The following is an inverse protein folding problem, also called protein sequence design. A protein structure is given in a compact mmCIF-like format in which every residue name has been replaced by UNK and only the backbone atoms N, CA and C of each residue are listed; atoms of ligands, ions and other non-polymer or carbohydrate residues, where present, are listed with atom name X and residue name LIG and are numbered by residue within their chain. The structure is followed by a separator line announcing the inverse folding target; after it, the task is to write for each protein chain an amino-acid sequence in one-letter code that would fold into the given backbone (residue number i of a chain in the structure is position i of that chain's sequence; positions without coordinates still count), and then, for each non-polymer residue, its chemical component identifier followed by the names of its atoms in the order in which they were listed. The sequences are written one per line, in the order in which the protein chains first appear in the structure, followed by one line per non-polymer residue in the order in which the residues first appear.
data_IF_540051696324
#
_entry.id   IF_540051696324
#
_cell.length_a   1.000
_cell.length_b   1.000
_cell.length_c   1.000
_cell.angle_alpha   90.00
_cell.angle_beta   90.00
_cell.angle_gamma   90.00
#
_symmetry.space_group_name_H-M   'P 1'
#
loop_
_entity.id
_entity.type
_entity.pdbx_description
1 polymer ?
#
# COMPACT_ATOMS: atom_id res chain seq x y z
N UNK A 1 22.62 -25.40 49.51
CA UNK A 1 22.91 -24.96 47.97
C UNK A 1 21.75 -25.31 46.55
N UNK A 2 21.37 -23.87 46.71
CA UNK A 2 20.04 -23.57 45.35
C UNK A 2 20.24 -23.35 44.35
N UNK A 3 20.53 -23.98 43.07
CA UNK A 3 20.88 -23.57 41.95
C UNK A 3 19.16 -22.91 41.25
N UNK A 4 19.28 -21.73 41.48
CA UNK A 4 18.12 -20.81 40.76
C UNK A 4 18.67 -20.44 38.93
N UNK A 5 17.77 -21.01 38.59
CA UNK A 5 17.01 -20.47 37.49
C UNK A 5 17.80 -20.03 36.18
N UNK A 6 18.34 -20.75 35.23
CA UNK A 6 18.44 -19.95 33.80
C UNK A 6 18.06 -21.32 32.98
N UNK A 7 16.42 -21.28 32.80
CA UNK A 7 15.91 -21.71 31.58
C UNK A 7 15.68 -20.76 30.32
N UNK A 8 16.67 -20.81 29.39
CA UNK A 8 16.63 -20.24 28.36
C UNK A 8 15.43 -19.95 27.93
N UNK A 9 14.44 -18.64 27.89
CA UNK A 9 13.96 -18.51 26.93
C UNK A 9 14.25 -18.52 25.82
N UNK A 10 12.75 -19.21 24.61
CA UNK A 10 13.24 -19.45 23.48
C UNK A 10 13.56 -18.00 23.05
N UNK A 11 14.27 -17.79 21.87
CA UNK A 11 14.20 -16.63 21.39
C UNK A 11 13.30 -16.75 20.06
N UNK A 12 12.26 -15.82 20.14
CA UNK A 12 11.73 -15.30 18.86
C UNK A 12 12.92 -15.03 17.61
N UNK A 13 13.53 -15.93 16.76
CA UNK A 13 14.78 -15.02 15.74
C UNK A 13 13.33 -15.11 14.32
N UNK A 14 12.31 -15.40 14.82
CA UNK A 14 11.63 -15.52 13.16
C UNK A 14 10.39 -14.29 12.99
N UNK A 15 10.58 -13.36 13.58
CA UNK A 15 8.88 -11.87 13.88
C UNK A 15 9.79 -11.35 13.35
N UNK A 16 10.75 -10.47 13.06
CA UNK A 16 11.39 -9.39 12.44
C UNK A 16 10.82 -9.32 10.97
N UNK A 17 11.52 -10.21 10.31
CA UNK A 17 11.09 -10.35 8.67
C UNK A 17 9.96 -10.52 8.46
N UNK A 18 8.61 -11.03 9.44
CA UNK A 18 7.59 -11.64 9.08
C UNK A 18 6.76 -9.89 9.59
N UNK A 19 7.03 -9.38 10.16
CA UNK A 19 6.35 -8.01 10.75
C UNK A 19 6.84 -7.10 9.68
N UNK A 20 8.20 -6.77 8.78
CA UNK A 20 8.16 -6.25 7.17
C UNK A 20 7.68 -6.44 6.47
N UNK A 21 7.25 -7.44 6.05
CA UNK A 21 6.89 -7.96 5.05
C UNK A 21 5.34 -7.96 5.32
N UNK A 22 4.43 -7.63 6.65
CA UNK A 22 3.16 -7.34 6.73
C UNK A 22 2.92 -6.13 6.67
N UNK A 23 3.85 -4.92 6.83
CA UNK A 23 3.54 -3.66 6.42
C UNK A 23 3.86 -3.53 4.63
N UNK A 24 4.83 -4.01 4.29
CA UNK A 24 4.77 -4.26 2.91
C UNK A 24 3.61 -4.68 2.17
N UNK A 25 2.86 -5.84 3.00
CA UNK A 25 1.10 -6.13 2.43
C UNK A 25 0.11 -4.84 2.74
N UNK A 26 0.43 -3.93 3.86
CA UNK A 26 -0.57 -3.19 4.42
C UNK A 26 -0.38 -1.52 2.73
N UNK A 27 0.91 -1.49 3.01
CA UNK A 27 0.82 -0.66 1.81
C UNK A 27 0.39 -0.62 0.18
N UNK A 28 1.07 -1.92 0.04
CA UNK A 28 0.20 -2.56 -0.98
C UNK A 28 -1.13 -2.81 -1.30
N UNK A 29 -2.06 -2.68 0.11
CA UNK A 29 -3.48 -3.28 0.32
C UNK A 29 -3.50 -4.42 -0.23
N UNK A 30 -2.47 -5.97 -0.47
CA UNK A 30 -2.90 -6.76 -0.78
C UNK A 30 -2.20 -7.93 0.32
N UNK A 31 -3.37 -7.98 1.19
CA UNK A 31 -2.81 -9.17 2.25
C UNK A 31 -3.01 -10.44 1.71
N UNK A 32 -3.22 -11.18 0.28
CA UNK A 32 -3.40 -12.29 -0.11
C UNK A 32 -2.23 -12.30 -0.72
N UNK A 33 -0.93 -11.71 -0.63
CA UNK A 33 0.37 -12.10 -1.30
C UNK A 33 1.26 -12.99 -0.02
N UNK A 34 2.09 -13.41 -0.38
CA UNK A 34 2.92 -14.20 0.59
C UNK A 34 4.21 -13.78 0.28
N UNK A 35 4.85 -13.56 1.60
CA UNK A 35 6.16 -13.41 1.66
C UNK A 35 7.37 -13.52 0.06
N UNK A 36 7.06 -14.54 -0.24
CA UNK A 36 7.27 -14.96 -1.33
C UNK A 36 7.73 -14.38 -2.63
N UNK A 37 6.29 -14.05 -2.66
CA UNK A 37 6.10 -13.08 -3.93
C UNK A 37 5.88 -11.90 -3.97
N UNK A 38 5.98 -11.17 -2.52
CA UNK A 38 6.20 -9.94 -2.64
C UNK A 38 7.78 -9.87 -2.74
N UNK A 39 8.58 -10.51 -2.23
CA UNK A 39 10.16 -10.60 -1.93
C UNK A 39 10.72 -10.62 -3.88
N UNK A 40 9.65 -11.35 -4.49
CA UNK A 40 9.70 -11.75 -6.06
C UNK A 40 9.83 -10.57 -6.97
N UNK A 41 8.48 -9.89 -6.13
CA UNK A 41 7.84 -8.35 -7.10
C UNK A 41 8.71 -7.49 -6.41
N UNK A 42 9.15 -7.13 -5.58
CA UNK A 42 10.64 -5.98 -4.84
C UNK A 42 11.69 -6.20 -5.97
N UNK A 43 12.18 -7.48 -6.08
CA UNK A 43 13.28 -7.84 -6.25
C UNK A 43 13.71 -7.50 -7.54
N UNK A 44 12.57 -7.64 -8.37
CA UNK A 44 12.44 -7.41 -9.76
C UNK A 44 12.10 -6.15 -10.09
N UNK A 45 11.59 -4.99 -9.11
CA UNK A 45 11.37 -3.82 -9.34
C UNK A 45 13.52 -3.26 -8.65
N UNK A 46 14.02 -3.84 -7.84
CA UNK A 46 15.41 -3.16 -7.57
C UNK A 46 15.95 -3.72 -8.97
N UNK A 47 15.95 -5.04 -9.17
CA UNK A 47 17.01 -5.34 -10.63
C UNK A 47 16.53 -4.14 -11.52
N UNK A 48 15.09 -3.80 -12.10
CA UNK A 48 14.60 -2.82 -13.26
C UNK A 48 15.50 -1.25 -13.12
N UNK A 49 15.86 -1.20 -11.48
CA UNK A 49 16.04 0.08 -11.02
C UNK A 49 17.94 -0.01 -11.08
N UNK A 50 17.80 -0.90 -11.39
CA UNK A 50 19.92 -1.22 -11.32
C UNK A 50 20.22 -0.92 -9.92
N UNK A 51 19.76 -1.11 -8.75
CA UNK A 51 19.46 -0.29 -7.32
C UNK A 51 20.34 -1.48 -6.43
N UNK A 52 21.62 -1.82 -6.04
CA UNK A 52 22.24 -2.52 -5.34
C UNK A 52 21.69 -2.79 -3.28
N UNK A 53 20.59 -2.33 -3.51
CA UNK A 53 19.84 -2.43 -2.03
C UNK A 53 19.46 -3.93 -2.39
N UNK A 54 19.86 -4.43 -0.98
CA UNK A 54 19.02 -5.61 -0.88
C UNK A 54 17.14 -6.06 -0.29
N UNK A 55 16.77 -6.67 -0.16
CA UNK A 55 15.08 -6.34 -0.19
C UNK A 55 14.64 -6.42 1.38
N UNK A 56 15.67 -7.05 2.23
CA UNK A 56 15.41 -7.09 3.70
C UNK A 56 15.93 -5.40 3.92
N UNK A 57 17.12 -4.93 3.30
CA UNK A 57 17.16 -3.01 3.87
C UNK A 57 15.91 -2.43 3.28
N UNK A 58 15.18 -2.73 2.81
CA UNK A 58 13.94 -1.91 1.84
C UNK A 58 12.85 -2.57 2.86
N UNK A 59 12.59 -3.61 2.86
CA UNK A 59 11.29 -4.06 3.92
C UNK A 59 11.74 -3.91 5.51
N UNK A 60 12.93 -3.74 5.94
CA UNK A 60 13.26 -3.27 7.59
C UNK A 60 13.13 -1.72 7.58
N UNK A 61 13.21 -0.68 6.28
CA UNK A 61 12.92 0.39 6.40
C UNK A 61 14.34 1.15 6.78
N UNK A 62 15.63 0.50 7.05
CA UNK A 62 16.65 0.93 6.67
C UNK A 62 17.59 1.63 5.66
N UNK A 63 16.14 1.79 4.75
CA UNK A 63 16.51 2.30 3.05
C UNK A 63 16.03 4.08 3.03
N UNK A 64 16.74 4.62 2.10
CA UNK A 64 16.27 5.93 1.62
C UNK A 64 14.71 5.73 1.29
N UNK A 65 13.73 6.82 1.91
CA UNK A 65 12.05 6.55 1.54
C UNK A 65 12.19 7.32 0.14
N UNK A 66 12.96 8.16 -0.42
CA UNK A 66 12.59 8.05 -1.59
C UNK A 66 12.88 7.02 -2.87
N UNK A 67 14.23 6.24 -2.28
CA UNK A 67 13.97 4.67 -3.32
C UNK A 67 13.33 4.01 -2.98
N UNK A 68 12.45 3.75 -1.94
CA UNK A 68 11.37 3.22 -0.82
C UNK A 68 10.33 3.43 -2.07
N UNK A 69 9.83 4.67 -2.02
CA UNK A 69 8.80 4.86 -3.05
C UNK A 69 8.77 4.80 -4.50
N UNK A 70 9.99 5.08 -4.61
CA UNK A 70 10.29 4.21 -6.19
C UNK A 70 10.12 3.04 -7.03
N UNK A 71 11.13 2.42 -5.58
CA UNK A 71 10.67 1.00 -5.80
C UNK A 71 9.43 0.37 -6.20
N UNK A 72 7.98 0.73 -4.82
CA UNK A 72 6.90 0.51 -4.45
C UNK A 72 6.14 1.17 -5.90
N UNK A 73 6.52 1.98 -6.90
CA UNK A 73 5.58 2.58 -7.77
C UNK A 73 5.74 1.97 -8.75
N UNK A 74 6.90 0.92 -8.93
CA UNK A 74 7.19 0.52 -10.23
C UNK A 74 6.81 -1.82 -9.72
N UNK A 75 6.52 -1.63 -8.80
CA UNK A 75 6.68 -2.96 -8.50
C UNK A 75 5.59 -3.33 -9.17
N UNK A 76 5.54 -4.79 -9.89
CA UNK A 76 4.50 -5.33 -10.37
C UNK A 76 3.66 -5.80 -10.24
N UNK A 77 2.98 -6.09 -9.04
CA UNK A 77 2.52 -7.16 -8.29
C UNK A 77 1.42 -8.43 -9.14
N UNK A 78 1.59 -9.24 -8.71
CA UNK A 78 1.04 -10.38 -9.86
C UNK A 78 -0.70 -10.35 -9.09
N UNK A 79 -1.71 -10.77 -9.90
CA UNK A 79 -3.32 -10.52 -9.89
C UNK A 79 -3.59 -10.74 -8.79
N UNK A 80 -5.06 -10.49 -8.27
CA UNK A 80 -5.48 -10.88 -7.20
C UNK A 80 -6.15 -12.03 -7.07
N UNK A 81 -5.86 -13.07 -6.25
CA UNK A 81 -6.54 -14.41 -5.78
C UNK A 81 -8.01 -13.99 -5.69
N UNK A 82 -8.22 -13.19 -5.07
CA UNK A 82 -10.05 -12.77 -5.19
C UNK A 82 -10.16 -11.41 -5.64
N UNK A 83 -11.71 -11.13 -5.74
CA UNK A 83 -12.25 -9.97 -6.40
C UNK A 83 -12.31 -9.10 -5.42
N UNK A 84 -11.20 -7.70 -5.51
CA UNK A 84 -10.81 -6.94 -4.38
C UNK A 84 -12.66 -6.48 -4.58
N UNK A 85 -13.45 -6.56 -3.40
CA UNK A 85 -14.08 -5.62 -3.21
C UNK A 85 -14.33 -4.29 -3.86
N UNK A 86 -14.58 -4.16 -4.71
CA UNK A 86 -14.91 -2.25 -5.22
C UNK A 86 -15.36 -1.79 -4.23
N UNK A 87 -15.10 -0.59 -3.50
CA UNK A 87 -15.52 0.02 -2.32
C UNK A 87 -17.11 0.80 -3.39
N UNK A 88 -17.99 0.16 -2.85
CA UNK A 88 -19.42 0.88 -2.95
C UNK A 88 -19.50 2.37 -3.18
N UNK A 89 -18.84 3.26 -3.81
CA UNK A 89 -18.81 4.76 -3.82
C UNK A 89 -20.56 4.90 -3.99
N UNK A 90 -20.96 5.29 -3.26
CA UNK A 90 -22.69 5.97 -4.06
C UNK A 90 -22.03 6.76 -3.93
N UNK A 91 -22.15 6.90 -5.67
CA UNK A 91 -22.26 8.69 -5.52
C UNK A 91 -23.89 9.34 -5.26
N UNK A 92 -23.55 10.01 -4.29
CA UNK A 92 -24.90 10.71 -3.86
C UNK A 92 -24.84 11.93 -4.99
N UNK A 93 -25.77 10.80 -5.76
CA UNK A 93 -26.71 12.16 -6.71
C UNK A 93 -27.08 13.27 -5.81
N UNK A 94 -26.52 14.42 -6.06
CA UNK A 94 -27.19 15.82 -5.73
C UNK A 94 -28.30 16.12 -6.34
N UNK A 95 -29.48 15.14 -5.98
CA UNK A 95 -30.82 15.67 -6.13
C UNK A 95 -30.74 17.32 -5.69
N UNK A 96 -30.86 18.36 -6.98
CA UNK A 96 -31.49 19.69 -7.01
C UNK A 96 -30.65 21.19 -6.99
N UNK A 97 -29.66 20.64 -7.32
CA UNK A 97 -28.58 21.91 -7.38
C UNK A 97 -28.38 22.33 -9.18
N UNK A 98 -28.88 21.35 -9.73
CA UNK A 98 -28.37 21.57 -11.11
C UNK A 98 -29.53 22.67 -12.08
N UNK A 99 -31.08 22.33 -11.56
CA UNK A 99 -32.00 22.89 -12.12
C UNK A 99 -31.84 24.60 -12.11
N UNK A 100 -31.74 25.09 -10.86
CA UNK A 100 -31.60 26.23 -10.50
C UNK A 100 -30.72 27.32 -11.32
N UNK A 101 -29.62 26.38 -10.65
CA UNK A 101 -28.52 26.63 -11.18
C UNK A 101 -28.08 27.48 -12.65
N UNK A 102 -29.05 26.42 -13.75
CA UNK A 102 -29.25 26.94 -15.15
C UNK A 102 -30.23 27.98 -14.78
N UNK A 103 -31.49 28.30 -14.21
CA UNK A 103 -32.41 28.89 -14.55
C UNK A 103 -31.76 30.56 -14.14
N UNK A 104 -30.56 30.74 -12.87
CA UNK A 104 -30.12 31.90 -12.66
C UNK A 104 -29.27 32.34 -13.70
N UNK A 105 -28.48 31.82 -14.13
CA UNK A 105 -27.14 31.92 -15.39
C UNK A 105 -27.98 32.25 -16.85
N UNK A 106 -29.28 31.72 -16.83
CA UNK A 106 -30.34 31.87 -18.12
C UNK A 106 -31.20 33.80 -17.87
N UNK A 107 -31.01 33.94 -16.40
CA UNK A 107 -31.95 35.53 -16.28
C UNK A 107 -30.73 36.09 -15.94
N UNK A 108 -30.00 36.31 -15.36
CA UNK A 108 -28.42 37.04 -16.12
C UNK A 108 -28.02 37.31 -17.43
N UNK A 109 -28.19 36.15 -18.42
CA UNK A 109 -27.78 36.96 -19.84
C UNK A 109 -28.49 37.30 -20.18
N UNK A 110 -30.37 37.45 -19.88
CA UNK A 110 -31.51 38.18 -20.67
C UNK A 110 -30.95 39.63 -19.90
N UNK A 111 -30.79 40.01 -18.52
CA UNK A 111 -30.73 41.61 -18.12
C UNK A 111 -29.63 42.18 -18.53
N UNK A 112 -28.20 41.48 -19.06
CA UNK A 112 -27.51 41.47 -19.36
C UNK A 112 -27.44 42.37 -20.93
N UNK A 113 -28.17 42.07 -21.64
CA UNK A 113 -28.48 42.39 -23.03
C UNK A 113 -29.51 43.92 -23.27
#
# INVERSE_FOLDING_TARGET
MIVLAEKALPVHLGTSQSQAFNLARAEFARPDLSDEEIGAAIGQALEALGSPCSISELVEGDTDPELREWVYSIVCLPQPRAPLAMPVQSFRRAEGAGALSRVLLTIRRIVAS
#
